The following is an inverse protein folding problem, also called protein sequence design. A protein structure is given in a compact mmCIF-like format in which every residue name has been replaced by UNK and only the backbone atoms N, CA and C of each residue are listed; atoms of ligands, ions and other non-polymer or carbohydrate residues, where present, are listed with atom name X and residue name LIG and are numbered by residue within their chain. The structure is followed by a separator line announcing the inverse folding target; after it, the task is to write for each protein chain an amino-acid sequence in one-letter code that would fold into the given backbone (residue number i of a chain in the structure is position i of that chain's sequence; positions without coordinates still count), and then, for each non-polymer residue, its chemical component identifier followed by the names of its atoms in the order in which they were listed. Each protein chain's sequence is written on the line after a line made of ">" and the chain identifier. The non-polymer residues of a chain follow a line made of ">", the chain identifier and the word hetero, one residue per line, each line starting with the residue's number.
data_IF_356575801543
#
_entry.id   IF_356575801543
#
_cell.length_a   1.000
_cell.length_b   1.000
_cell.length_c   1.000
_cell.angle_alpha   90.00
_cell.angle_beta   90.00
_cell.angle_gamma   90.00
#
_symmetry.space_group_name_H-M   'P 1'
#
loop_
_entity.id
_entity.type
_entity.pdbx_description
1 polymer ?
#
# COMPACT_ATOMS: atom_id res chain seq x y z
N UNK A 1 19.19 -9.11 -16.82
CA UNK A 1 17.86 -9.18 -15.65
C UNK A 1 18.59 -10.51 -14.74
N UNK A 2 18.41 -10.06 -13.46
CA UNK A 2 19.15 -11.24 -12.30
C UNK A 2 18.00 -11.56 -11.35
N UNK A 3 17.80 -12.87 -11.29
CA UNK A 3 17.17 -13.19 -10.30
C UNK A 3 17.67 -12.42 -8.44
N UNK A 4 16.19 -12.02 -8.41
CA UNK A 4 16.57 -10.93 -6.80
C UNK A 4 15.00 -12.12 -6.16
N UNK A 5 15.27 -12.87 -5.60
CA UNK A 5 13.92 -13.44 -4.21
C UNK A 5 13.32 -14.40 -5.14
N UNK A 6 13.81 -15.15 -5.73
CA UNK A 6 13.41 -16.06 -7.07
C UNK A 6 12.88 -15.67 -8.25
N UNK A 7 12.64 -14.34 -8.36
CA UNK A 7 12.01 -13.46 -9.55
C UNK A 7 13.06 -13.05 -10.10
N UNK A 8 12.86 -12.50 -11.88
CA UNK A 8 13.58 -12.13 -12.66
C UNK A 8 13.50 -10.76 -12.37
N UNK A 9 13.88 -9.74 -12.68
CA UNK A 9 14.08 -8.51 -12.13
C UNK A 9 14.88 -7.84 -12.54
N UNK A 10 14.49 -6.11 -12.32
CA UNK A 10 15.52 -4.87 -13.06
C UNK A 10 15.83 -4.43 -11.83
N UNK A 11 17.04 -3.67 -11.60
CA UNK A 11 17.58 -3.49 -10.44
C UNK A 11 17.65 -1.72 -10.65
N UNK A 12 17.43 -0.80 -10.01
CA UNK A 12 17.76 0.61 -10.05
C UNK A 12 18.50 1.02 -8.53
N UNK A 13 19.48 1.86 -8.95
CA UNK A 13 20.53 2.40 -7.72
C UNK A 13 20.69 4.03 -7.51
N UNK A 14 20.50 4.76 -6.54
CA UNK A 14 20.72 5.61 -6.40
C UNK A 14 22.07 6.21 -5.02
N UNK A 15 22.81 7.01 -4.73
CA UNK A 15 23.44 7.04 -3.57
C UNK A 15 22.70 6.58 -1.91
N UNK A 16 21.52 6.61 -2.06
CA UNK A 16 20.17 6.94 -1.07
C UNK A 16 19.35 5.21 -1.19
N UNK A 17 19.07 5.15 -2.25
CA UNK A 17 18.22 3.58 -2.81
C UNK A 17 19.14 2.76 -3.57
N UNK A 18 18.66 1.82 -3.07
CA UNK A 18 18.98 0.48 -4.38
C UNK A 18 17.25 -0.75 -4.20
N UNK A 19 16.71 -0.95 -5.40
CA UNK A 19 15.76 -1.66 -5.30
C UNK A 19 15.77 -2.45 -6.40
N UNK A 20 14.87 -3.32 -6.58
CA UNK A 20 14.49 -4.13 -7.66
C UNK A 20 12.92 -4.22 -7.74
N UNK A 21 12.58 -4.97 -9.46
CA UNK A 21 11.54 -4.61 -9.85
C UNK A 21 11.37 -5.48 -10.57
N UNK A 22 10.14 -6.90 -9.84
CA UNK A 22 9.88 -7.88 -10.83
C UNK A 22 9.74 -7.58 -11.84
N UNK A 23 9.79 -8.32 -13.51
CA UNK A 23 9.30 -8.27 -15.07
C UNK A 23 8.00 -8.84 -14.72
N UNK A 24 7.28 -9.99 -13.57
CA UNK A 24 6.38 -10.36 -13.65
C UNK A 24 5.62 -9.52 -12.14
N UNK A 25 4.55 -8.88 -12.74
CA UNK A 25 3.72 -7.81 -11.61
C UNK A 25 4.21 -6.71 -11.30
N UNK A 26 5.37 -6.37 -11.88
CA UNK A 26 6.22 -5.43 -11.49
C UNK A 26 6.43 -5.04 -10.88
N UNK A 27 6.49 -5.76 -9.72
CA UNK A 27 6.61 -5.30 -8.51
C UNK A 27 7.82 -5.32 -7.67
N UNK A 28 8.04 -4.17 -6.82
CA UNK A 28 8.78 -3.14 -6.31
C UNK A 28 9.21 -3.89 -5.24
N UNK A 29 10.50 -4.41 -4.86
CA UNK A 29 11.38 -5.26 -3.92
C UNK A 29 12.46 -6.01 -4.03
N UNK A 30 13.09 -6.40 -3.56
CA UNK A 30 13.59 -5.83 -1.78
C UNK A 30 13.80 -4.35 -2.58
N UNK A 31 13.63 -3.43 -1.54
CA UNK A 31 14.13 -2.03 -1.12
C UNK A 31 15.09 -1.90 -0.10
N UNK A 32 16.53 -1.10 -0.43
CA UNK A 32 17.32 -0.23 0.62
C UNK A 32 17.69 0.68 0.51
N UNK A 33 17.33 1.37 1.51
CA UNK A 33 17.53 2.61 1.77
C UNK A 33 18.78 2.56 2.49
N UNK A 34 19.68 3.53 2.61
CA UNK A 34 21.29 3.83 2.77
C UNK A 34 21.40 5.39 3.33
N UNK A 35 21.31 5.14 4.81
CA UNK A 35 21.59 6.86 4.75
C UNK A 35 23.09 6.59 6.31
N UNK A 36 24.17 6.76 5.87
CA UNK A 36 25.30 6.79 6.23
C UNK A 36 26.11 5.03 5.81
N UNK A 37 25.99 4.53 7.35
CA UNK A 37 26.31 2.77 7.40
C UNK A 37 25.26 2.24 7.58
N UNK A 38 24.17 3.05 7.80
CA UNK A 38 22.90 2.16 8.46
C UNK A 38 22.08 2.07 6.99
N UNK A 39 21.22 0.76 6.98
CA UNK A 39 20.75 0.07 6.02
C UNK A 39 19.22 -0.15 6.62
N UNK A 40 18.34 0.39 5.74
CA UNK A 40 16.65 -0.04 6.16
C UNK A 40 15.90 -0.69 5.09
N UNK A 41 15.24 -1.26 5.38
CA UNK A 41 14.66 -2.58 4.43
C UNK A 41 12.97 -2.78 4.97
N UNK A 42 12.23 -1.79 4.89
CA UNK A 42 10.98 -1.42 5.46
C UNK A 42 9.79 -1.94 4.50
N UNK A 43 10.08 -2.85 3.24
CA UNK A 43 9.25 -3.37 2.59
C UNK A 43 9.15 -5.43 2.92
N UNK A 44 8.03 -5.84 3.02
CA UNK A 44 7.75 -7.44 3.10
C UNK A 44 8.55 -7.87 1.92
N UNK A 45 9.33 -9.34 2.70
CA UNK A 45 8.95 -10.45 1.07
C UNK A 45 8.22 -11.21 1.60
N UNK A 46 7.58 -11.86 1.11
CA UNK A 46 6.73 -13.41 1.18
C UNK A 46 7.63 -14.46 2.19
N UNK A 47 7.40 -15.23 3.15
CA UNK A 47 8.01 -16.08 3.48
C UNK A 47 8.36 -17.32 2.90
N UNK A 48 8.12 -17.30 1.43
CA UNK A 48 8.18 -18.56 0.70
C UNK A 48 8.51 -17.96 -0.62
N UNK A 49 9.72 -19.04 -1.40
CA UNK A 49 10.10 -18.72 -2.50
C UNK A 49 9.44 -19.24 -3.50
N UNK A 50 9.07 -18.35 -5.03
CA UNK A 50 8.16 -18.94 -5.82
C UNK A 50 8.69 -20.51 -6.50
N UNK A 51 9.10 -21.02 -5.95
CA UNK A 51 9.99 -22.32 -6.64
C UNK A 51 9.34 -23.67 -5.87
N UNK A 52 8.87 -23.07 -4.02
CA UNK A 52 8.45 -23.92 -3.18
C UNK A 52 7.16 -23.83 -3.46
N UNK A 53 5.92 -23.20 -4.06
CA UNK A 53 4.93 -22.83 -4.35
C UNK A 53 4.25 -23.93 -5.37
N UNK A 54 3.51 -24.85 -5.24
CA UNK A 54 2.44 -26.12 -5.91
C UNK A 54 1.24 -25.54 -6.34
N UNK A 55 0.54 -26.16 -7.54
CA UNK A 55 -0.86 -25.61 -8.22
C UNK A 55 -0.58 -24.13 -9.05
N UNK A 56 -1.33 -24.15 -9.64
CA UNK A 56 -2.19 -22.67 -10.46
C UNK A 56 -2.34 -21.24 -9.11
N UNK A 57 -1.74 -20.88 -8.31
CA UNK A 57 -1.58 -19.82 -7.34
C UNK A 57 -1.15 -18.56 -8.38
N UNK A 58 -1.83 -17.61 -8.57
CA UNK A 58 -1.93 -16.34 -9.19
C UNK A 58 -0.25 -15.78 -8.90
N UNK A 59 0.30 -14.98 -9.84
CA UNK A 59 2.00 -14.24 -9.95
C UNK A 59 1.49 -13.44 -8.79
N UNK A 60 0.55 -12.65 -8.56
CA UNK A 60 0.78 -12.10 -7.52
C UNK A 60 1.20 -12.16 -6.07
N UNK A 61 0.52 -13.73 -5.94
CA UNK A 61 0.66 -14.65 -4.33
C UNK A 61 1.95 -15.26 -4.34
N UNK A 62 2.77 -15.53 -5.52
CA UNK A 62 3.55 -16.61 -5.67
C UNK A 62 4.90 -15.60 -5.73
N UNK A 63 5.18 -14.05 -5.93
CA UNK A 63 6.27 -13.32 -5.60
C UNK A 63 6.18 -12.41 -4.76
N UNK A 64 4.93 -12.11 -4.10
CA UNK A 64 4.15 -11.22 -2.84
C UNK A 64 5.55 -10.30 -2.46
N UNK A 65 5.93 -9.12 -2.92
CA UNK A 65 6.64 -8.18 -2.37
C UNK A 65 6.43 -6.97 -2.03
N UNK A 66 6.79 -6.03 -1.59
CA UNK A 66 6.83 -4.99 -0.90
C UNK A 66 5.63 -4.09 -2.09
N UNK A 67 6.04 -3.30 -3.53
CA UNK A 67 4.64 -2.28 -3.64
C UNK A 67 4.26 -2.92 -5.26
N UNK A 68 2.70 -2.86 -5.45
CA UNK A 68 2.67 -3.52 -7.12
C UNK A 68 1.53 -2.54 -7.26
N UNK A 69 1.18 -2.41 -8.76
CA UNK A 69 -0.12 -1.39 -8.72
C UNK A 69 -1.25 -2.36 -9.13
N UNK A 70 -2.01 -2.35 -8.52
CA UNK A 70 -3.58 -3.00 -8.92
C UNK A 70 -4.70 -1.99 -9.81
N UNK A 71 -4.61 -2.35 -11.14
CA UNK A 71 -5.49 -2.24 -12.02
C UNK A 71 -6.96 -3.39 -12.70
N UNK A 72 -7.85 -4.21 -12.59
CA UNK A 72 -8.33 -3.27 -11.04
C UNK A 72 -7.96 -3.49 -9.84
N UNK A 73 -8.25 -2.69 -8.77
CA UNK A 73 -8.36 -3.47 -7.35
C UNK A 73 -9.21 -4.24 -6.23
N UNK A 74 -8.57 -5.18 -6.11
CA UNK A 74 -9.19 -6.43 -5.55
C UNK A 74 -9.50 -7.75 -6.69
N UNK A 75 -10.65 -8.80 -6.47
CA UNK A 75 -10.65 -9.38 -7.26
C UNK A 75 -11.61 -9.59 -8.39
N UNK A 76 -11.23 -10.09 -9.41
CA UNK A 76 -12.41 -9.64 -10.34
C UNK A 76 -13.22 -10.92 -10.91
N UNK A 77 -14.53 -10.62 -11.69
CA UNK A 77 -15.40 -11.73 -12.22
C UNK A 77 -14.20 -13.03 -13.17
N UNK A 78 -13.58 -12.44 -13.56
CA UNK A 78 -12.24 -13.21 -14.71
C UNK A 78 -11.26 -12.58 -14.67
N UNK A 79 -10.56 -13.69 -14.23
CA UNK A 79 -8.71 -12.94 -14.37
C UNK A 79 -8.74 -12.95 -12.95
N UNK A 80 -7.32 -12.93 -12.62
CA UNK A 80 -6.68 -12.84 -11.60
C UNK A 80 -6.75 -11.86 -10.84
N UNK A 81 -6.59 -11.88 -9.34
CA UNK A 81 -7.29 -10.51 -7.96
C UNK A 81 -5.78 -9.86 -8.62
N UNK A 82 -6.45 -8.39 -8.60
CA UNK A 82 -5.55 -7.25 -8.88
C UNK A 82 -5.12 -6.67 -10.44
N UNK A 83 -5.21 -7.67 -10.78
CA UNK A 83 -5.52 -7.26 -12.51
C UNK A 83 -4.04 -8.25 -13.00
N UNK A 84 -3.81 -8.00 -14.27
CA UNK A 84 -2.95 -8.41 -14.94
C UNK A 84 -1.40 -7.44 -14.78
N UNK A 85 -1.81 -5.88 -14.20
CA UNK A 85 -0.98 -5.31 -13.71
C UNK A 85 0.29 -5.98 -12.16
N UNK A 86 -0.68 -6.99 -11.38
CA UNK A 86 -0.11 -7.18 -10.23
C UNK A 86 0.54 -8.70 -10.92
N UNK A 87 -0.32 -9.50 -11.89
CA UNK A 87 -0.29 -11.09 -12.33
C UNK A 87 0.99 -11.10 -13.79
N UNK A 88 0.93 -10.65 -14.74
CA UNK A 88 1.25 -10.27 -16.12
C UNK A 88 3.05 -9.54 -16.46
N UNK A 89 3.56 -10.52 -17.13
CA UNK A 89 4.98 -9.50 -17.97
C UNK A 89 5.15 -8.44 -18.24
N UNK A 90 5.97 -7.10 -17.35
CA UNK A 90 6.00 -6.02 -17.93
C UNK A 90 7.10 -5.91 -18.43
N UNK A 91 7.53 -5.23 -19.68
CA UNK A 91 8.55 -5.24 -20.79
C UNK A 91 9.12 -3.84 -20.72
N UNK A 92 10.29 -3.88 -20.86
CA UNK A 92 11.38 -2.77 -20.17
C UNK A 92 11.21 -2.02 -21.70
N UNK A 93 11.00 -0.63 -21.31
CA UNK A 93 10.77 0.48 -21.97
C UNK A 93 12.48 1.01 -22.19
N UNK A 94 12.66 1.91 -21.14
CA UNK A 94 14.45 2.45 -20.97
C UNK A 94 14.84 1.99 -19.40
N UNK A 95 15.75 1.82 -18.80
CA UNK A 95 16.96 1.39 -18.29
C UNK A 95 17.90 2.70 -18.02
N UNK A 96 17.69 3.59 -17.07
CA UNK A 96 18.84 4.61 -16.97
C UNK A 96 19.47 4.52 -15.64
N UNK A 97 20.41 5.36 -15.13
CA UNK A 97 21.28 5.40 -14.42
C UNK A 97 20.39 5.49 -12.75
N UNK A 98 19.48 6.28 -12.99
CA UNK A 98 18.17 6.89 -11.94
C UNK A 98 17.05 6.78 -12.57
N UNK A 99 16.36 5.96 -13.74
CA UNK A 99 15.14 6.02 -14.06
C UNK A 99 14.56 4.20 -14.55
N UNK A 100 14.10 3.45 -14.41
CA UNK A 100 13.37 2.66 -15.13
C UNK A 100 11.99 2.72 -15.33
N UNK A 101 11.71 2.47 -16.52
CA UNK A 101 10.84 2.95 -17.64
C UNK A 101 9.76 0.97 -18.10
N UNK A 102 8.84 0.46 -17.23
CA UNK A 102 8.32 -0.49 -18.09
C UNK A 102 6.95 -0.14 -18.53
N UNK A 103 6.26 -1.16 -19.14
CA UNK A 103 4.57 -1.15 -19.80
C UNK A 103 4.26 -2.13 -19.60
N UNK A 104 3.11 -2.52 -20.31
CA UNK A 104 2.20 -3.62 -20.35
C UNK A 104 1.12 -3.16 -20.88
N UNK A 105 0.62 -3.78 -21.83
CA UNK A 105 -0.93 -3.49 -22.44
C UNK A 105 -1.31 -5.08 -22.10
N UNK A 106 -2.26 -4.87 -20.58
CA UNK A 106 -2.83 -5.73 -20.03
C UNK A 106 -4.24 -6.64 -21.30
N UNK A 107 -4.10 -7.78 -20.60
CA UNK A 107 -5.15 -8.38 -21.91
C UNK A 107 -6.82 -7.96 -21.50
N UNK A 108 -6.68 -8.02 -19.67
CA UNK A 108 -7.76 -8.43 -19.11
C UNK A 108 -8.85 -7.16 -18.84
N UNK A 109 -8.10 -5.66 -19.18
CA UNK A 109 -8.78 -3.99 -19.05
C UNK A 109 -8.48 -3.30 -20.02
N UNK A 110 -7.34 -4.15 -21.16
CA UNK A 110 -6.74 -3.47 -22.44
C UNK A 110 -6.51 -2.10 -21.86
N UNK A 111 -6.03 -1.17 -23.14
CA UNK A 111 -4.76 -0.06 -23.17
C UNK A 111 -4.00 -0.38 -22.67
N UNK A 112 -3.00 0.80 -22.15
CA UNK A 112 -1.65 0.54 -21.71
C UNK A 112 -1.51 1.12 -20.64
N UNK A 113 -0.49 0.40 -19.95
CA UNK A 113 -0.18 1.23 -18.32
C UNK A 113 1.19 1.25 -18.44
N UNK A 114 1.95 2.15 -17.92
CA UNK A 114 3.76 2.18 -18.19
C UNK A 114 3.91 2.56 -16.57
N UNK A 115 4.45 1.88 -15.98
CA UNK A 115 5.67 2.05 -14.67
C UNK A 115 6.89 2.85 -14.72
N UNK A 116 7.21 3.98 -14.23
CA UNK A 116 8.07 4.76 -14.04
C UNK A 116 9.23 5.26 -12.58
N UNK A 117 9.85 4.69 -12.33
CA UNK A 117 10.15 4.75 -11.23
C UNK A 117 11.73 5.68 -11.40
N UNK A 118 11.54 7.02 -10.53
CA UNK A 118 12.66 7.31 -10.90
C UNK A 118 13.78 7.76 -8.83
N UNK A 119 14.50 7.53 -9.06
CA UNK A 119 16.17 7.76 -7.85
C UNK A 119 16.13 9.23 -8.15
N UNK A 120 16.53 10.07 -7.12
CA UNK A 120 17.56 11.38 -6.98
C UNK A 120 18.59 11.56 -6.26
N UNK A 121 19.81 11.82 -6.59
CA UNK A 121 20.68 12.19 -5.88
C UNK A 121 20.01 12.93 -4.16
N UNK A 122 20.90 12.31 -2.81
CA UNK A 122 20.55 12.70 -2.11
C UNK A 122 18.79 12.99 -1.00
N UNK A 123 17.96 11.79 -2.13
CA UNK A 123 16.77 11.94 -1.65
C UNK A 123 16.66 9.97 -1.12
N UNK A 124 16.62 10.00 0.07
CA UNK A 124 15.92 8.33 0.46
C UNK A 124 14.29 8.07 0.05
N UNK A 125 14.63 8.33 -1.66
CA UNK A 125 12.89 8.57 -1.95
C UNK A 125 12.76 7.66 -3.15
N UNK A 126 11.44 6.78 -3.83
CA UNK A 126 11.01 6.29 -4.78
C UNK A 126 10.07 7.53 -5.33
N UNK A 127 9.84 7.90 -6.64
CA UNK A 127 9.53 8.44 -7.17
C UNK A 127 8.72 7.10 -8.10
N UNK A 128 7.46 7.05 -8.33
CA UNK A 128 6.59 6.06 -9.16
C UNK A 128 5.23 6.55 -9.17
N UNK A 129 5.44 6.69 -10.93
CA UNK A 129 4.41 7.43 -11.64
C UNK A 129 3.59 6.36 -12.64
N UNK A 130 2.51 5.78 -12.54
CA UNK A 130 1.42 5.03 -13.14
C UNK A 130 1.17 5.70 -14.49
N UNK A 131 1.65 5.60 -15.97
CA UNK A 131 0.94 6.11 -16.90
C UNK A 131 -0.03 5.29 -17.77
N UNK A 132 -1.29 5.48 -17.84
CA UNK A 132 -2.89 4.84 -18.29
C UNK A 132 -2.65 5.55 -19.60
N UNK A 133 -3.55 4.61 -20.39
CA UNK A 133 -3.31 5.13 -21.56
C UNK A 133 -4.87 4.24 -22.87
N UNK A 134 -5.53 4.76 -23.50
CA UNK A 134 -5.90 3.69 -23.85
C UNK A 134 -7.58 3.35 -23.31
N UNK A 135 -7.13 3.17 -22.22
CA UNK A 135 -8.54 2.73 -21.22
C UNK A 135 -9.54 3.33 -21.09
N UNK A 136 -10.80 2.42 -21.21
CA UNK A 136 -11.91 3.15 -21.32
C UNK A 136 -12.92 2.57 -20.39
N UNK A 137 -13.76 3.36 -19.63
CA UNK A 137 -14.98 2.98 -18.61
C UNK A 137 -13.85 3.00 -16.81
N UNK A 138 -15.21 2.74 -16.21
CA UNK A 138 -14.90 2.63 -14.86
C UNK A 138 -14.33 1.51 -13.71
N UNK A 139 -13.00 2.14 -13.22
CA UNK A 139 -11.81 1.22 -12.94
C UNK A 139 -11.46 1.65 -11.39
N UNK A 140 -11.14 0.34 -10.15
CA UNK A 140 -10.83 0.75 -9.20
C UNK A 140 -9.36 0.43 -9.35
N UNK A 141 -8.51 0.85 -8.19
CA UNK A 141 -7.03 1.14 -9.01
C UNK A 141 -6.38 1.11 -7.22
N UNK A 142 -5.08 0.82 -7.08
CA UNK A 142 -4.18 1.66 -6.12
C UNK A 142 -2.31 0.91 -6.03
N UNK A 143 -2.23 1.50 -5.32
CA UNK A 143 -0.72 1.06 -5.10
C UNK A 143 -0.70 0.39 -3.68
N UNK A 144 0.55 -0.86 -3.12
CA UNK A 144 -0.50 -1.62 -2.32
C UNK A 144 1.36 -2.06 -1.38
N UNK A 145 1.73 -1.18 -1.33
CA UNK A 145 3.07 -1.15 -0.50
C UNK A 145 2.90 -2.15 1.26
N UNK A 146 3.45 -3.10 1.05
CA UNK A 146 3.33 -3.81 2.58
C UNK A 146 4.90 -3.70 3.25
N UNK A 147 4.65 -3.28 4.43
CA UNK A 147 5.83 -3.06 5.13
C UNK A 147 5.59 -4.50 5.86
N UNK A 148 7.41 -4.56 6.87
CA UNK A 148 8.00 -5.48 7.72
C UNK A 148 7.91 -4.77 8.98
N UNK A 149 7.08 -5.53 9.83
CA UNK A 149 7.06 -5.16 11.18
C UNK A 149 7.65 -5.67 11.99
N UNK A 150 8.06 -7.55 11.51
CA UNK A 150 8.27 -9.01 12.03
C UNK A 150 9.20 -9.10 13.11
N UNK A 151 10.26 -8.31 12.49
CA UNK A 151 11.55 -7.75 13.56
C UNK A 151 11.41 -6.55 14.65
N UNK A 152 10.04 -6.55 15.05
CA UNK A 152 9.77 -5.46 16.08
C UNK A 152 9.25 -6.08 17.07
N UNK A 153 8.98 -5.69 18.79
CA UNK A 153 8.77 -6.33 19.60
C UNK A 153 6.84 -5.62 19.37
N UNK A 154 5.57 -6.64 20.01
CA UNK A 154 4.14 -6.57 20.17
C UNK A 154 3.82 -4.84 20.47
N UNK A 155 3.44 -4.37 19.54
CA UNK A 155 3.06 -2.75 19.71
C UNK A 155 4.03 -1.77 19.53
N UNK A 156 5.38 -2.17 19.47
CA UNK A 156 6.11 -1.15 18.64
C UNK A 156 6.26 -0.14 17.93
N UNK A 157 5.77 -0.71 16.73
CA UNK A 157 5.90 0.29 15.33
C UNK A 157 4.53 1.10 15.88
N UNK A 158 4.75 2.56 15.28
CA UNK A 158 3.75 3.78 14.75
C UNK A 158 2.96 3.55 13.99
N UNK A 159 2.33 3.87 13.49
CA UNK A 159 1.34 4.04 12.11
C UNK A 159 0.14 5.23 12.19
N UNK A 160 0.40 6.02 11.26
CA UNK A 160 -0.36 7.52 11.59
C UNK A 160 -0.58 7.63 10.18
N UNK A 161 -1.65 8.35 9.54
CA UNK A 161 -2.07 9.35 8.63
C UNK A 161 -2.60 10.88 8.66
N UNK A 162 -2.15 11.43 7.43
CA UNK A 162 -3.02 12.69 7.43
C UNK A 162 -4.57 12.53 8.18
N UNK A 163 -5.29 14.00 8.31
CA UNK A 163 -6.62 13.74 8.90
C UNK A 163 -7.65 13.03 7.54
N UNK A 164 -8.83 12.29 8.09
CA UNK A 164 -9.49 11.37 7.40
C UNK A 164 -10.51 11.92 7.31
N UNK A 165 -11.68 11.94 7.00
CA UNK A 165 -13.36 12.32 6.99
C UNK A 165 -14.00 11.24 7.18
N UNK A 166 -13.55 10.03 6.92
CA UNK A 166 -14.53 8.67 7.00
C UNK A 166 -13.39 7.55 7.49
N UNK A 167 -14.03 6.62 8.34
CA UNK A 167 -13.01 5.31 8.45
C UNK A 167 -13.99 4.17 8.75
N UNK A 168 -13.68 2.99 8.17
CA UNK A 168 -14.47 1.99 9.11
C UNK A 168 -13.42 0.52 8.49
N UNK A 169 -14.49 -0.35 9.02
CA UNK A 169 -13.63 -1.69 8.82
C UNK A 169 -14.53 -2.21 8.16
N UNK A 170 -13.87 -3.43 7.09
CA UNK A 170 -14.38 -3.81 5.66
C UNK A 170 -15.86 -4.27 6.34
N UNK A 171 -17.01 -3.98 5.71
CA UNK A 171 -18.34 -4.79 5.66
C UNK A 171 -18.66 -6.07 5.09
N UNK A 172 -17.48 -6.09 4.44
CA UNK A 172 -17.86 -8.03 4.07
C UNK A 172 -17.14 -8.54 4.88
N UNK A 173 -17.24 -10.23 5.07
CA UNK A 173 -16.31 -11.02 5.92
C UNK A 173 -14.97 -11.03 4.85
N UNK A 174 -13.63 -10.14 4.91
CA UNK A 174 -12.48 -10.80 4.70
C UNK A 174 -11.68 -11.72 5.54
N UNK A 175 -11.88 -11.97 6.20
CA UNK A 175 -11.09 -13.53 6.56
C UNK A 175 -12.45 -14.48 7.38
N UNK A 176 -12.36 -15.56 6.07
CA UNK A 176 -13.93 -16.61 6.69
C UNK A 176 -13.21 -17.74 7.49
N UNK A 177 -13.88 -17.91 8.43
CA UNK A 177 -13.12 -19.23 9.68
C UNK A 177 -13.50 -20.44 8.80
N UNK A 178 -14.69 -20.72 7.79
CA UNK A 178 -15.40 -21.96 7.23
C UNK A 178 -13.88 -22.12 6.29
N UNK A 179 -12.62 -21.18 5.81
CA UNK A 179 -11.08 -21.45 5.26
C UNK A 179 -10.41 -21.18 6.30
N UNK A 180 -10.50 -21.54 7.25
CA UNK A 180 -9.37 -21.50 7.94
C UNK A 180 -9.00 -20.25 8.42
N UNK A 181 -9.17 -19.00 7.87
CA UNK A 181 -9.04 -17.60 8.23
C UNK A 181 -9.29 -16.78 8.55
N UNK A 182 -8.99 -16.00 9.91
CA UNK A 182 -10.00 -15.84 10.60
C UNK A 182 -9.64 -14.06 11.05
N UNK A 183 -10.66 -13.20 10.95
CA UNK A 183 -10.43 -11.86 11.08
C UNK A 183 -11.48 -11.28 12.80
N UNK A 184 -10.90 -10.17 13.04
CA UNK A 184 -11.02 -10.13 14.70
C UNK A 184 -11.88 -8.35 14.80
N UNK A 185 -11.53 -7.21 13.73
CA UNK A 185 -12.58 -6.88 13.67
C UNK A 185 -14.09 -6.36 13.46
N UNK A 186 -14.86 -5.69 13.70
CA UNK A 186 -16.40 -5.88 14.23
C UNK A 186 -16.65 -5.40 12.36
N UNK A 187 -17.15 -6.33 11.53
CA UNK A 187 -17.36 -5.77 10.28
C UNK A 187 -18.31 -4.81 9.72
N UNK A 188 -18.07 -3.60 9.71
CA UNK A 188 -18.87 -2.46 8.92
C UNK A 188 -18.59 -1.72 9.57
N UNK A 189 -17.85 -1.49 10.73
CA UNK A 189 -18.19 -1.03 11.97
C UNK A 189 -17.08 0.23 11.48
N UNK A 190 -17.89 1.53 11.67
CA UNK A 190 -17.11 2.96 11.53
C UNK A 190 -16.43 3.24 12.29
N UNK A 191 -15.39 3.97 12.47
CA UNK A 191 -14.02 4.56 13.44
C UNK A 191 -13.73 6.21 12.83
N UNK A 192 -13.52 7.02 14.07
CA UNK A 192 -13.30 8.46 13.57
C UNK A 192 -11.61 8.60 13.98
N UNK A 193 -10.98 7.85 14.58
CA UNK A 193 -9.61 7.39 14.78
C UNK A 193 -9.18 5.68 14.73
N UNK A 194 -7.85 5.80 14.42
CA UNK A 194 -7.07 4.59 14.58
C UNK A 194 -6.85 3.63 15.69
N UNK A 195 -7.19 4.53 17.12
CA UNK A 195 -7.14 4.44 18.52
C UNK A 195 -7.99 3.89 18.96
N UNK A 196 -9.13 3.51 18.16
CA UNK A 196 -10.27 3.38 18.67
C UNK A 196 -11.37 2.35 17.75
N UNK A 197 -10.86 0.96 17.35
CA UNK A 197 -11.35 0.52 16.15
C UNK A 197 -12.16 -0.85 16.98
N UNK A 198 -13.37 -1.22 16.42
CA UNK A 198 -14.13 -1.76 17.34
C UNK A 198 -13.89 -3.52 17.26
N UNK A 199 -13.60 -4.03 18.43
CA UNK A 199 -13.65 -5.86 17.70
C UNK A 199 -14.85 -6.60 18.37
N UNK A 200 -14.77 -7.27 17.23
CA UNK A 200 -16.02 -8.68 17.56
C UNK A 200 -15.53 -9.22 18.70
N UNK A 201 -16.81 -9.86 19.26
CA UNK A 201 -17.06 -10.28 20.82
C UNK A 201 -16.36 -11.77 20.00
N UNK A 202 -16.59 -12.41 18.66
CA UNK A 202 -16.33 -13.82 18.65
C UNK A 202 -15.45 -12.99 16.77
N UNK A 203 -14.88 -14.19 16.27
CA UNK A 203 -14.44 -14.18 14.89
C UNK A 203 -15.53 -13.85 13.89
N UNK A 204 -15.66 -13.30 13.72
CA UNK A 204 -16.98 -12.91 12.46
C UNK A 204 -16.75 -14.21 11.24
N UNK A 205 -18.17 -14.47 10.99
CA UNK A 205 -18.03 -16.14 10.32
C UNK A 205 -19.41 -15.33 9.06
N UNK A 206 -19.74 -16.17 8.44
CA UNK A 206 -21.00 -15.76 7.23
C UNK A 206 -22.42 -16.40 8.12
N UNK A 207 -22.46 -17.25 9.15
CA UNK A 207 -23.62 -17.49 9.85
C UNK A 207 -24.38 -16.91 10.88
N UNK A 208 -23.46 -15.91 11.58
CA UNK A 208 -23.67 -15.06 13.08
C UNK A 208 -23.24 -13.66 12.60
N UNK A 209 -24.35 -13.07 13.58
CA UNK A 209 -23.97 -11.67 13.53
C UNK A 209 -22.86 -10.92 15.09
N UNK A 210 -21.61 -10.93 14.43
CA UNK A 210 -20.71 -10.67 15.90
C UNK A 210 -21.24 -9.29 16.23
N UNK A 211 -21.18 -9.04 17.60
CA UNK A 211 -21.15 -7.69 18.29
C UNK A 211 -20.15 -7.32 18.65
N UNK A 212 -19.78 -5.75 19.56
CA UNK A 212 -18.90 -5.52 19.70
C UNK A 212 -18.11 -5.81 20.93
N UNK A 213 -16.99 -6.05 21.33
CA UNK A 213 -16.84 -6.48 22.62
C UNK A 213 -15.89 -5.67 23.46
N UNK A 214 -15.56 -4.42 22.10
CA UNK A 214 -14.59 -3.37 22.95
C UNK A 214 -13.92 -2.84 21.92
N UNK A 215 -12.59 -2.18 21.80
CA UNK A 215 -12.15 -1.21 20.72
C UNK A 215 -10.93 -1.48 21.17
N UNK A 216 -9.94 -1.59 19.67
CA UNK A 216 -8.39 -1.87 19.71
C UNK A 216 -7.82 -0.41 19.02
N UNK A 217 -6.76 -0.27 19.49
CA UNK A 217 -5.49 0.31 18.50
C UNK A 217 -4.97 -0.18 17.40
N UNK A 218 -4.76 0.37 16.58
CA UNK A 218 -4.73 0.03 14.83
C UNK A 218 -3.35 1.00 14.87
N UNK A 219 -2.83 2.11 15.24
CA UNK A 219 -1.79 2.82 15.37
C UNK A 219 -0.73 2.09 16.24
N UNK A 220 -0.62 0.76 16.93
CA UNK A 220 0.51 0.25 17.13
C UNK A 220 0.46 -1.40 16.54
N UNK A 221 1.72 -1.84 15.97
CA UNK A 221 1.71 -2.84 15.10
C UNK A 221 3.43 -3.29 15.65
N UNK A 222 3.43 -4.67 15.31
CA UNK A 222 2.87 -5.86 15.09
C UNK A 222 1.51 -6.02 16.37
N UNK A 223 0.35 -6.60 16.01
CA UNK A 223 -0.29 -7.00 17.25
C UNK A 223 -1.50 -7.73 16.68
N UNK A 224 -1.74 -8.79 17.70
CA UNK A 224 -3.45 -9.31 17.55
C UNK A 224 -2.70 -10.66 16.41
N UNK A 225 -1.41 -11.37 16.78
CA UNK A 225 -1.19 -12.49 16.05
C UNK A 225 -1.91 -13.49 15.86
N UNK A 226 -2.63 -14.26 14.44
CA UNK A 226 -3.67 -15.19 14.35
C UNK A 226 -5.10 -14.82 13.85
N UNK A 227 -4.84 -12.99 13.22
CA UNK A 227 -5.75 -12.70 12.54
C UNK A 227 -5.28 -11.77 11.32
N UNK A 228 -6.00 -11.55 10.23
CA UNK A 228 -6.23 -11.08 9.22
C UNK A 228 -7.24 -10.17 8.84
N UNK A 229 -6.96 -9.07 9.56
CA UNK A 229 -8.05 -7.45 9.39
C UNK A 229 -7.86 -6.63 8.01
N UNK A 230 -9.10 -6.42 7.72
CA UNK A 230 -8.97 -4.86 6.52
C UNK A 230 -10.00 -3.79 7.03
N UNK A 231 -8.77 -2.64 7.13
CA UNK A 231 -10.12 -0.72 7.33
C UNK A 231 -9.47 -0.34 6.15
N UNK A 232 -10.12 0.66 5.80
CA UNK A 232 -9.86 1.65 4.91
C UNK A 232 -10.63 3.21 5.61
N UNK A 233 -9.68 4.09 5.34
CA UNK A 233 -9.74 5.14 5.80
C UNK A 233 -9.99 6.62 4.30
N UNK A 234 -10.62 7.15 4.57
CA UNK A 234 -10.62 8.62 3.33
C UNK A 234 -10.11 9.95 3.57
N UNK A 235 -9.36 9.99 3.44
CA UNK A 235 -8.04 11.12 3.60
C UNK A 235 -9.29 12.68 3.62
N UNK A 236 -9.35 13.88 4.08
CA UNK A 236 -9.89 15.35 4.24
C UNK A 236 -9.24 15.56 2.75
N UNK A 237 -9.94 16.50 2.10
CA UNK A 237 -9.36 17.47 0.83
C UNK A 237 -8.18 18.26 1.28
N UNK A 238 -7.35 18.47 -0.29
CA UNK A 238 -5.91 18.80 -0.18
C UNK A 238 -6.79 20.60 0.36
N UNK A 239 -5.65 21.40 1.24
CA UNK A 239 -5.60 22.47 1.39
C UNK A 239 -4.37 22.94 1.03
N UNK A 240 -4.19 24.54 1.23
CA UNK A 240 -2.78 24.83 0.64
C UNK A 240 -1.58 24.52 1.48
N UNK A 241 -2.21 24.48 2.92
CA UNK A 241 -0.96 23.84 3.87
C UNK A 241 -0.88 22.26 4.08
N UNK A 242 -1.63 21.53 3.29
CA UNK A 242 -2.18 20.26 3.51
C UNK A 242 -2.17 19.90 1.69
N UNK A 243 -1.29 20.00 0.94
CA UNK A 243 -1.84 19.84 -0.37
C UNK A 243 -1.92 18.43 -0.70
N UNK A 244 -1.20 17.66 -0.10
CA UNK A 244 -1.33 16.21 -0.67
C UNK A 244 -1.53 15.07 1.24
N UNK A 245 -2.04 14.31 0.99
CA UNK A 245 -2.27 13.11 1.68
C UNK A 245 -1.33 12.26 2.47
N UNK A 246 -0.61 11.63 3.46
CA UNK A 246 0.59 10.71 3.84
C UNK A 246 -0.10 9.71 4.82
N UNK A 247 0.56 8.73 4.87
CA UNK A 247 0.33 7.62 5.38
C UNK A 247 1.74 7.43 5.85
N UNK A 248 2.12 7.02 7.39
CA UNK A 248 3.44 7.16 7.86
C UNK A 248 3.59 6.27 8.40
N UNK A 249 4.92 5.32 8.78
CA UNK A 249 5.19 4.10 9.63
C UNK A 249 6.29 4.56 10.26
N UNK A 250 6.43 4.48 11.73
CA UNK A 250 7.72 4.64 12.32
C UNK A 250 8.08 3.23 13.27
N UNK A 251 9.23 2.58 12.59
CA UNK A 251 9.80 1.51 12.90
C UNK A 251 11.15 1.64 13.27
N UNK A 252 11.47 1.07 14.47
CA UNK A 252 12.45 1.24 15.32
C UNK A 252 13.10 2.92 15.43
N UNK A 253 14.19 3.21 14.41
CA UNK A 253 14.32 4.54 14.46
C UNK A 253 14.58 5.37 13.05
N UNK A 254 13.86 4.59 12.44
CA UNK A 254 13.61 4.99 10.70
C UNK A 254 11.56 5.43 11.02
N UNK A 255 11.67 6.16 10.01
CA UNK A 255 9.95 6.50 9.73
C UNK A 255 10.36 6.16 7.96
N UNK A 256 9.30 5.38 7.46
CA UNK A 256 8.45 5.57 6.18
C UNK A 256 7.22 6.40 5.98
N UNK A 257 7.50 6.91 5.15
CA UNK A 257 6.30 7.45 4.62
C UNK A 257 5.76 7.34 3.17
N UNK A 258 4.50 7.75 2.96
CA UNK A 258 4.17 7.67 1.05
C UNK A 258 3.10 8.86 1.31
N UNK A 259 3.55 9.76 -0.01
CA UNK A 259 2.48 11.13 0.12
C UNK A 259 1.59 10.93 -1.52
N UNK A 260 0.11 11.25 -1.17
CA UNK A 260 -0.48 11.08 -2.59
C UNK A 260 -0.90 12.09 -2.98
N UNK A 261 -1.61 12.32 -3.85
CA UNK A 261 -2.61 12.91 -4.15
C UNK A 261 -4.10 12.60 -3.79
N UNK A 262 -5.11 13.04 -3.28
CA UNK A 262 -6.16 12.48 -2.58
C UNK A 262 -7.52 12.57 -3.38
N UNK A 263 -7.05 13.29 -4.73
CA UNK A 263 -7.69 13.49 -5.29
C UNK A 263 -8.14 12.22 -6.62
N UNK A 264 -6.31 11.79 -6.19
CA UNK A 264 -6.22 10.35 -7.46
C UNK A 264 -6.33 9.25 -6.76
N UNK A 265 -5.90 9.41 -5.30
CA UNK A 265 -5.81 8.25 -4.28
C UNK A 265 -6.86 9.02 -2.69
N UNK A 266 -8.08 8.69 -3.01
CA UNK A 266 -8.96 9.20 -2.09
C UNK A 266 -8.85 8.58 -0.59
N UNK A 267 -8.69 7.54 -0.55
CA UNK A 267 -8.38 6.61 0.63
C UNK A 267 -7.31 6.04 1.09
N UNK A 268 -6.64 5.49 1.86
CA UNK A 268 -6.14 4.20 2.07
C UNK A 268 -6.48 3.20 2.89
N UNK A 269 -6.04 2.20 2.55
CA UNK A 269 -6.15 1.32 2.95
C UNK A 269 -5.36 0.46 3.46
N UNK A 270 -5.91 -0.53 5.17
CA UNK A 270 -4.91 -0.89 5.75
C UNK A 270 -5.26 -2.33 5.60
N UNK A 271 -4.80 -3.43 4.51
CA UNK A 271 -4.31 -4.90 5.11
C UNK A 271 -3.13 -5.08 6.62
N UNK A 272 -3.82 -5.85 7.74
CA UNK A 272 -3.30 -6.26 8.25
C UNK A 272 -3.35 -7.58 8.32
N UNK A 273 -1.77 -8.03 8.51
CA UNK A 273 -1.50 -9.46 8.41
C UNK A 273 -0.92 -10.11 9.12
N UNK A 274 -1.20 -10.46 9.86
CA UNK A 274 -0.43 -11.47 10.94
C UNK A 274 -0.62 -12.94 11.34
N UNK A 275 -0.39 -13.60 10.60
CA UNK A 275 -0.82 -14.97 10.46
C UNK A 275 -2.05 -15.44 11.01
N UNK A 276 -3.38 -14.32 9.89
CA UNK A 276 -4.68 -15.35 10.31
C UNK A 276 -5.33 -16.41 9.39
N UNK A 277 -4.34 -16.40 8.41
CA UNK A 277 -4.48 -17.44 6.82
C UNK A 277 -3.69 -18.11 7.14
N UNK A 278 -4.36 -19.60 7.14
CA UNK A 278 -3.39 -21.19 7.22
C UNK A 278 -3.40 -21.89 6.28
N UNK A 279 -4.74 -21.69 5.09
CA UNK A 279 -3.99 -22.40 3.86
C UNK A 279 -2.81 -22.11 3.11
N UNK A 280 -2.24 -23.05 2.18
CA UNK A 280 -1.31 -22.35 1.42
C UNK A 280 -1.55 -21.83 0.49
N UNK A 281 -0.72 -20.80 0.44
CA UNK A 281 0.75 -19.88 0.80
C UNK A 281 1.09 -19.85 2.57
N UNK A 282 -0.09 -19.79 2.79
CA UNK A 282 0.27 -18.80 4.07
C UNK A 282 0.57 -19.24 5.17
N UNK A 283 0.15 -20.67 5.60
CA UNK A 283 -0.07 -21.64 7.10
C UNK A 283 0.82 -20.69 8.34
N UNK A 284 -0.11 -19.66 8.20
CA UNK A 284 0.46 -18.42 9.25
C UNK A 284 1.55 -17.74 9.82
N UNK A 285 2.61 -17.93 8.59
CA UNK A 285 3.80 -17.58 8.35
C UNK A 285 3.77 -16.47 7.87
N UNK A 286 3.26 -15.64 7.19
CA UNK A 286 2.80 -14.24 7.23
C UNK A 286 3.01 -13.04 8.19
N UNK A 287 4.05 -12.77 9.08
CA UNK A 287 4.02 -12.40 10.53
C UNK A 287 3.83 -11.29 10.71
N UNK A 288 3.47 -9.65 11.33
CA UNK A 288 3.61 -8.76 11.50
C UNK A 288 4.29 -7.96 10.19
N UNK A 289 2.53 -8.02 9.42
CA UNK A 289 2.90 -7.79 7.87
C UNK A 289 1.92 -6.86 8.03
N UNK A 290 2.02 -5.55 7.04
CA UNK A 290 1.15 -4.65 7.25
C UNK A 290 1.01 -3.59 5.26
N UNK A 291 -0.31 -4.10 4.96
CA UNK A 291 -0.20 -3.18 3.52
C UNK A 291 -0.75 -1.88 3.70
N UNK A 292 -0.41 -0.82 3.46
CA UNK A 292 -0.71 0.59 3.71
C UNK A 292 -1.02 1.41 2.57
N UNK A 293 -1.79 0.86 1.98
CA UNK A 293 -2.47 1.27 0.13
C UNK A 293 -3.13 2.12 -0.13
N UNK A 294 -2.38 2.78 -0.71
CA UNK A 294 -3.26 4.21 -1.69
C UNK A 294 -4.21 3.68 -2.55
N UNK A 295 -5.69 3.52 -2.77
CA UNK A 295 -6.12 3.48 -3.37
C UNK A 295 -7.49 4.50 -3.86
N UNK A 296 -8.18 4.31 -5.03
CA UNK A 296 -9.18 4.90 -5.35
C UNK A 296 -10.58 3.17 -5.27
N UNK A 297 -10.94 2.51 -4.71
CA UNK A 297 -11.53 1.26 -4.43
C UNK A 297 -12.68 1.27 -3.43
N UNK A 298 -13.76 0.33 -3.56
CA UNK A 298 -14.47 0.28 -2.08
C UNK A 298 -13.62 -1.19 -1.33
N UNK A 299 -12.81 -0.71 -0.89
CA UNK A 299 -12.03 -1.83 0.38
C UNK A 299 -11.50 -2.36 -0.77
N UNK A 300 -11.16 -3.80 -0.77
CA UNK A 300 -10.14 -4.56 -1.34
C UNK A 300 -11.34 -5.42 -2.20
N UNK A 301 -13.15 -4.96 -2.27
CA UNK A 301 -13.77 -5.64 -3.22
C UNK A 301 -13.47 -5.80 -4.38
N UNK A 302 -14.29 -6.54 -5.50
CA UNK A 302 -14.25 -6.86 -6.96
C UNK A 302 -14.57 -5.80 -7.66
N UNK A 303 -13.90 -5.21 -8.59
CA UNK A 303 -14.16 -4.27 -9.24
C UNK A 303 -15.54 -4.04 -9.95
N UNK A 304 -16.79 -5.12 -9.81
CA UNK A 304 -17.37 -4.64 -10.22
C UNK A 304 -18.96 -4.19 -8.82
N UNK A 305 -18.20 -4.72 -7.83
CA UNK A 305 -18.94 -3.41 -6.42
C UNK A 305 -18.49 -2.77 -6.19
N UNK A 306 -16.96 -2.18 -6.33
CA UNK A 306 -16.54 -0.88 -7.04
C UNK A 306 -16.98 0.13 -7.73
N UNK A 307 -17.86 -0.45 -8.73
CA UNK A 307 -19.00 0.33 -9.60
C UNK A 307 -20.05 0.63 -9.42
N UNK A 308 -20.69 0.09 -8.24
CA UNK A 308 -22.13 0.55 -7.39
C UNK A 308 -21.92 1.66 -6.55
N UNK A 309 -20.61 2.23 -6.11
CA UNK A 309 -20.15 3.70 -5.65
C UNK A 309 -21.38 3.56 -4.27
N UNK A 310 -20.76 2.64 -3.37
CA UNK A 310 -21.51 2.38 -2.23
C UNK A 310 -21.19 3.40 -1.31
N UNK A 311 -20.26 4.20 -1.48
CA UNK A 311 -19.89 5.64 -0.67
C UNK A 311 -20.27 6.61 -1.30
N UNK A 312 -21.13 6.61 -2.51
CA UNK A 312 -21.55 7.80 -3.60
C UNK A 312 -22.55 8.94 -1.79
N UNK A 313 -23.14 8.72 -0.84
CA UNK A 313 -23.40 9.32 0.47
C UNK A 313 -22.54 10.02 1.00
N UNK A 314 -21.33 9.41 0.88
CA UNK A 314 -20.14 9.99 1.91
C UNK A 314 -19.32 10.48 0.98
N UNK A 315 -19.63 10.77 -0.32
CA UNK A 315 -18.60 11.60 -1.46
C UNK A 315 -17.43 10.90 -1.61
N UNK A 316 -17.35 9.77 -1.86
CA UNK A 316 -15.67 8.60 -1.97
C UNK A 316 -16.36 8.23 -3.21
N UNK A 317 -15.44 8.01 -4.16
CA UNK A 317 -14.99 7.72 -5.42
C UNK A 317 -14.58 6.43 -4.98
N UNK A 318 -15.27 5.28 -5.13
CA UNK A 318 -14.80 4.06 -5.60
C UNK A 318 -14.25 3.53 -7.05
N UNK A 319 -14.46 4.09 -8.08
CA UNK A 319 -13.89 4.13 -9.01
C UNK A 319 -13.40 5.18 -9.42
N UNK A 320 -12.72 5.08 -10.66
CA UNK A 320 -12.19 6.66 -11.84
C UNK A 320 -12.74 6.09 -13.33
N UNK A 321 -13.94 7.03 -13.72
CA UNK A 321 -13.38 6.66 -14.91
C UNK A 321 -12.73 7.45 -16.11
N UNK A 322 -12.29 6.82 -16.65
CA UNK A 322 -11.02 6.75 -17.47
C UNK A 322 -11.45 6.35 -19.18
N UNK A 323 -10.83 7.69 -19.68
CA UNK A 323 -11.43 7.62 -21.78
C UNK A 323 -10.21 7.08 -22.34
N UNK A 324 -10.52 7.02 -23.25
CA UNK A 324 -9.03 5.69 -24.08
C UNK A 324 -8.61 6.92 -24.90
N UNK A 325 -8.81 8.43 -25.31
CA UNK A 325 -8.56 9.60 -25.83
C UNK A 325 -7.44 10.69 -24.83
N UNK A 326 -8.03 10.07 -23.58
CA UNK A 326 -7.18 11.19 -22.61
C UNK A 326 -6.25 10.20 -21.80
N UNK A 327 -4.84 10.06 -21.45
CA UNK A 327 -3.51 9.81 -20.23
C UNK A 327 -3.98 10.10 -18.89
N UNK A 328 -3.91 9.60 -18.41
CA UNK A 328 -4.43 9.57 -16.69
C UNK A 328 -2.83 8.82 -16.29
N UNK A 329 -2.07 9.79 -15.07
CA UNK A 329 -0.91 9.79 -14.81
C UNK A 329 -1.40 9.87 -12.97
N UNK A 330 -0.85 8.67 -12.50
CA UNK A 330 -1.03 8.61 -10.96
C UNK A 330 0.29 8.43 -10.31
N UNK A 331 0.60 9.52 -9.64
CA UNK A 331 1.94 10.17 -8.80
C UNK A 331 1.70 9.21 -7.25
N UNK A 332 2.95 9.02 -6.70
CA UNK A 332 2.94 8.39 -5.41
C UNK A 332 4.27 8.46 -4.94
N UNK A 333 4.62 8.74 -4.08
CA UNK A 333 6.30 9.10 -3.73
C UNK A 333 6.38 8.22 -2.24
N UNK A 334 7.18 7.18 -2.03
CA UNK A 334 7.56 6.51 -0.61
C UNK A 334 9.18 7.04 -0.36
N UNK A 335 9.07 7.31 1.17
CA UNK A 335 10.18 7.90 1.68
C UNK A 335 11.03 7.47 2.74
N UNK A 336 11.97 7.33 3.22
CA UNK A 336 12.63 6.91 4.43
C UNK A 336 13.30 7.89 5.33
N UNK A 337 13.44 8.32 6.63
CA UNK A 337 14.38 8.62 7.32
C UNK A 337 14.80 8.38 8.27
N UNK A 338 16.11 8.26 8.85
CA UNK A 338 16.22 8.27 10.27
C UNK A 338 15.50 8.93 11.11
N UNK A 339 15.11 8.50 12.40
CA UNK A 339 14.26 9.75 13.71
C UNK A 339 15.36 9.29 14.63
N UNK A 340 15.67 10.67 15.52
CA UNK A 340 16.08 10.56 16.04
C UNK A 340 15.44 9.69 17.80
N UNK A 341 15.77 9.18 18.88
CA UNK A 341 15.37 8.60 19.94
C UNK A 341 14.61 9.74 20.78
N UNK A 342 13.46 9.15 21.26
CA UNK A 342 12.32 9.30 21.51
C UNK A 342 11.53 9.89 20.51
N UNK A 343 11.26 9.84 19.05
CA UNK A 343 10.35 10.58 17.84
C UNK A 343 9.06 10.70 18.52
N UNK A 344 8.35 9.32 19.11
CA UNK A 344 7.31 8.62 18.71
C UNK A 344 6.62 8.70 17.78
N UNK A 345 5.30 9.02 17.34
CA UNK A 345 4.77 8.71 16.12
C UNK A 345 4.59 9.78 15.48
N UNK A 346 4.97 9.87 13.93
CA UNK A 346 4.08 11.14 13.22
C UNK A 346 3.07 11.67 13.55
N UNK A 347 2.98 12.95 13.38
CA UNK A 347 1.57 13.70 13.77
C UNK A 347 1.18 14.76 12.94
N UNK A 348 2.05 14.91 11.56
CA UNK A 348 2.01 15.98 10.37
C UNK A 348 3.66 15.79 9.75
N UNK A 349 2.86 15.84 8.68
CA UNK A 349 4.24 16.04 7.52
C UNK A 349 3.33 16.90 6.35
N UNK A 350 4.04 18.23 6.30
CA UNK A 350 4.03 19.66 5.87
C UNK A 350 4.97 19.98 4.92
N UNK A 351 4.89 20.41 3.94
CA UNK A 351 5.40 21.31 2.87
C UNK A 351 6.86 22.27 3.40
N UNK A 352 7.85 22.16 3.33
CA UNK A 352 9.26 22.71 3.23
C UNK A 352 9.67 23.10 1.97
N UNK A 353 9.14 24.10 1.13
CA UNK A 353 9.46 24.40 -0.28
C UNK A 353 9.73 23.24 -0.94
N UNK A 354 9.90 23.56 -2.63
CA UNK A 354 9.13 22.32 -3.31
C UNK A 354 10.03 21.16 -3.08
N UNK A 355 10.99 21.24 -2.31
CA UNK A 355 11.85 19.83 -2.42
C UNK A 355 12.19 19.08 -1.42
N UNK A 356 11.32 19.93 -0.18
CA UNK A 356 11.50 19.01 1.04
C UNK A 356 10.00 19.36 2.11
N UNK A 357 9.90 18.44 3.40
CA UNK A 357 9.02 17.55 3.84
C UNK A 357 9.33 17.99 5.59
N UNK A 358 8.54 18.68 6.54
CA UNK A 358 9.01 18.75 7.81
C UNK A 358 7.85 17.71 8.51
N UNK A 359 8.38 16.38 9.06
CA UNK A 359 7.85 16.06 9.65
C UNK A 359 8.09 16.04 11.02
N UNK A 360 6.76 16.49 11.89
CA UNK A 360 6.60 16.70 13.66
C UNK A 360 5.77 15.64 14.33
N UNK A 361 6.50 14.86 14.90
CA UNK A 361 6.13 14.06 16.11
C UNK A 361 5.42 13.93 16.72
N UNK A 362 4.13 13.26 17.50
CA UNK A 362 3.65 13.38 18.71
C UNK A 362 4.26 14.26 20.14
N UNK A 363 5.88 13.47 20.43
CA UNK A 363 6.75 14.15 21.04
C UNK A 363 6.91 15.45 21.07
N UNK A 364 6.60 16.34 20.03
CA UNK A 364 7.05 17.57 19.25
C UNK A 364 8.51 18.09 18.69
N UNK A 365 9.30 16.50 18.21
CA UNK A 365 10.43 16.74 17.37
C UNK A 365 9.89 16.64 15.67
N UNK A 366 11.02 17.75 15.44
CA UNK A 366 10.84 17.73 14.45
C UNK A 366 11.91 17.44 12.77
N UNK A 367 11.62 16.48 11.75
CA UNK A 367 12.57 16.47 11.02
C UNK A 367 12.46 16.90 9.73
N UNK A 368 13.88 17.05 8.86
CA UNK A 368 13.33 17.77 7.72
C UNK A 368 13.92 16.48 6.58
N UNK A 369 13.18 16.31 5.83
CA UNK A 369 13.14 15.10 4.19
C UNK A 369 13.46 15.40 3.27
N UNK A 370 14.32 15.38 2.49
CA UNK A 370 14.56 15.88 0.88
C UNK A 370 13.63 14.62 0.61
N UNK A 371 12.27 15.50 -0.34
CA UNK A 371 11.44 14.39 -0.93
C UNK A 371 10.93 16.22 -1.63
N UNK A 372 10.62 15.86 -2.69
CA UNK A 372 9.88 17.00 -3.77
C UNK A 372 8.59 16.37 -3.95
N UNK A 373 7.48 16.60 -2.76
CA UNK A 373 6.41 16.19 -2.51
C UNK A 373 5.42 16.51 -3.42
N UNK A 374 5.75 18.12 -4.71
CA UNK A 374 5.30 18.39 -5.54
C UNK A 374 4.71 17.36 -7.08
N UNK A 375 5.79 16.21 -6.45
CA UNK A 375 5.53 15.48 -7.67
C UNK A 375 4.01 14.76 -7.86
N UNK A 376 3.64 14.82 -6.39
CA UNK A 376 2.41 14.28 -6.82
C UNK A 376 1.08 14.85 -6.38
N UNK A 377 1.38 16.16 -6.51
CA UNK A 377 0.39 17.02 -6.61
C UNK A 377 0.47 18.19 -7.58
N UNK A 378 1.81 17.95 -8.77
CA UNK A 378 1.79 18.59 -10.01
C UNK A 378 0.66 17.90 -10.79
N UNK A 379 -0.24 18.40 -11.58
CA UNK A 379 -0.65 18.36 -12.63
C UNK A 379 0.17 17.80 -13.82
N UNK A 380 -0.33 16.36 -14.47
CA UNK A 380 0.23 16.07 -15.19
C UNK A 380 0.58 16.06 -16.49
#
# INVERSE_FOLDING_TARGET
>A
MNSVYGAPSYELTSDSVTLSVTRTGGMLGPVTFTSGETLFRPYALAPWQPDELEGDIPNLLKYLRGDFFCLPFGPQDKGAPHGDTANADWHLVQHEKNLLHLAIEPDDIGGKVEKIIRLRPGHAVIYSEHLISGLEGNFSYGNHPILDFSNLDEGEGRITTSPFRWGSVNPGLFSDPAADEYQTLLPGAHFSTLKEVALADTPPDSHSSARSSGTTDLTCYPSRRGFEDLVMLVNEDPTPEQPFAWTAAVLNDHVWFSLKNPSDFPATLMWISNGGRRSSPWEGRHLGRIGLEEVCSYFAENVTTSRQNLLHEEEVPTTRFFSADKKVSLRILQAVSPVPPGFGAVASILPKGPEMVALTSDTGITIDVAAQWEFVVSPS
#
